data_IF_158214098065
#
_entry.id   IF_158214098065
#
_cell.length_a   1.000
_cell.length_b   1.000
_cell.length_c   1.000
_cell.angle_alpha   90.00
_cell.angle_beta   90.00
_cell.angle_gamma   90.00
#
_symmetry.space_group_name_H-M   'P 1'
#
loop_
_entity.id
_entity.type
_entity.pdbx_description
1 polymer ?
#
# COMPACT_ATOMS: atom_id res chain seq x y z
N UNK A 1 33.47 -2.98 -4.76
CA UNK A 1 32.92 -1.80 -4.25
C UNK A 1 32.37 -1.02 -4.90
N UNK A 2 31.51 -1.44 -6.32
CA UNK A 2 31.92 0.19 -7.50
C UNK A 2 30.94 0.87 -6.76
N UNK A 3 31.25 2.36 -6.74
CA UNK A 3 30.72 3.18 -6.79
C UNK A 3 30.87 3.75 -8.05
N UNK A 4 29.10 3.75 -8.89
CA UNK A 4 28.88 4.34 -10.07
C UNK A 4 28.59 5.39 -9.79
N UNK A 5 30.22 6.20 -9.91
CA UNK A 5 30.11 8.07 -10.15
C UNK A 5 29.52 8.39 -11.28
N UNK A 6 28.40 8.48 -11.41
CA UNK A 6 27.48 9.24 -12.46
C UNK A 6 26.91 10.04 -11.56
N UNK A 7 27.11 11.23 -12.02
CA UNK A 7 25.70 12.12 -11.49
C UNK A 7 24.52 11.99 -12.58
N UNK A 8 23.47 10.65 -11.58
CA UNK A 8 22.57 11.08 -12.17
C UNK A 8 21.60 11.66 -12.86
N UNK A 9 20.71 12.14 -13.76
CA UNK A 9 20.02 13.53 -14.19
C UNK A 9 19.40 13.78 -12.73
N UNK A 10 19.50 15.03 -11.94
CA UNK A 10 18.59 15.56 -11.44
C UNK A 10 17.17 15.22 -11.38
N UNK A 11 16.56 14.65 -10.27
CA UNK A 11 15.33 14.32 -10.39
C UNK A 11 14.04 15.41 -9.33
N UNK A 12 12.81 15.39 -10.20
CA UNK A 12 12.11 16.27 -10.16
C UNK A 12 11.57 16.00 -8.31
N UNK A 13 11.74 14.42 -8.14
CA UNK A 13 10.57 13.59 -6.93
C UNK A 13 11.90 12.45 -6.81
N UNK A 14 12.15 12.06 -5.73
CA UNK A 14 12.52 10.72 -4.97
C UNK A 14 11.42 10.36 -4.33
N UNK A 15 11.05 8.95 -4.84
CA UNK A 15 9.95 8.40 -3.98
C UNK A 15 10.48 7.33 -3.30
N UNK A 16 10.52 7.17 -2.47
CA UNK A 16 11.14 5.57 -1.42
C UNK A 16 9.59 4.76 -1.02
N UNK A 17 9.45 3.10 -1.72
CA UNK A 17 8.04 2.69 -0.98
C UNK A 17 7.72 2.72 -2.61
N UNK A 18 7.30 1.15 -2.85
CA UNK A 18 6.60 1.09 -3.77
C UNK A 18 5.22 0.02 -3.55
N UNK A 19 4.31 0.66 -2.32
CA UNK A 19 3.41 0.03 -1.82
C UNK A 19 2.39 0.92 -2.62
N UNK A 20 1.13 0.91 -2.27
CA UNK A 20 -0.23 1.82 -2.75
C UNK A 20 0.08 2.90 -3.20
N UNK A 21 0.49 3.39 -2.26
CA UNK A 21 0.50 5.01 -1.80
C UNK A 21 2.02 5.61 -2.27
N UNK A 22 2.41 4.75 -2.87
CA UNK A 22 4.27 5.53 -3.31
C UNK A 22 4.18 5.31 -5.17
N UNK A 23 3.23 4.22 -5.38
CA UNK A 23 3.06 3.91 -6.81
C UNK A 23 1.48 4.90 -7.40
N UNK A 24 0.65 5.25 -6.72
CA UNK A 24 -0.40 6.35 -6.49
C UNK A 24 0.35 7.27 -7.14
N UNK A 25 0.89 8.34 -6.45
CA UNK A 25 1.93 9.48 -6.21
C UNK A 25 2.88 9.37 -7.14
N UNK A 26 3.63 8.54 -7.40
CA UNK A 26 4.81 8.00 -8.62
C UNK A 26 3.42 8.14 -10.12
N UNK A 27 2.87 7.75 -10.28
CA UNK A 27 1.73 7.32 -11.30
C UNK A 27 1.06 8.92 -11.71
N UNK A 28 0.47 9.31 -10.38
CA UNK A 28 -0.39 10.66 -10.86
C UNK A 28 0.52 11.96 -11.43
N UNK A 29 2.01 11.84 -11.10
CA UNK A 29 3.44 12.74 -11.54
C UNK A 29 3.93 12.13 -12.75
N UNK A 30 4.28 11.01 -12.73
CA UNK A 30 4.53 10.52 -14.44
C UNK A 30 3.85 10.96 -15.30
N UNK A 31 2.56 10.60 -15.37
CA UNK A 31 1.45 11.44 -16.13
C UNK A 31 1.23 12.76 -16.51
N UNK A 32 1.90 13.48 -15.65
CA UNK A 32 2.35 15.22 -15.64
C UNK A 32 3.91 15.52 -16.16
N UNK A 33 4.23 14.43 -16.54
CA UNK A 33 5.93 14.73 -17.02
C UNK A 33 6.76 14.70 -16.12
N UNK A 34 7.01 14.28 -14.85
CA UNK A 34 7.67 14.95 -13.97
C UNK A 34 8.79 14.07 -13.93
N UNK A 35 9.90 13.97 -13.75
CA UNK A 35 11.26 13.18 -13.39
C UNK A 35 11.30 13.08 -12.06
N UNK A 36 11.13 11.18 -12.38
CA UNK A 36 10.74 10.48 -10.48
C UNK A 36 11.96 9.10 -10.67
N UNK A 37 12.59 9.41 -9.30
CA UNK A 37 13.24 8.43 -8.78
C UNK A 37 12.89 7.70 -8.02
N UNK A 38 11.87 6.17 -8.09
CA UNK A 38 11.44 5.33 -7.35
C UNK A 38 11.99 4.13 -6.88
N UNK A 39 12.27 3.76 -5.72
CA UNK A 39 12.68 2.74 -4.82
C UNK A 39 12.06 1.79 -4.28
N UNK A 40 12.13 0.82 -4.33
CA UNK A 40 11.75 -0.31 -2.96
C UNK A 40 12.74 -1.16 -2.83
N UNK A 41 12.92 -1.25 -1.48
CA UNK A 41 13.44 -2.14 -0.72
C UNK A 41 13.36 -3.79 -1.18
N UNK A 42 12.16 -4.39 -1.84
CA UNK A 42 11.91 -5.49 -1.93
C UNK A 42 11.87 -5.99 -3.21
N UNK A 43 12.53 -6.60 -3.46
CA UNK A 43 12.98 -7.51 -4.76
C UNK A 43 12.17 -7.66 -6.25
N UNK A 44 10.94 -7.68 -5.41
CA UNK A 44 9.46 -7.87 -6.10
C UNK A 44 8.45 -6.97 -5.15
N UNK A 45 7.53 -6.67 -6.21
CA UNK A 45 6.10 -6.31 -5.64
C UNK A 45 5.04 -7.15 -4.89
N UNK A 46 4.48 -7.11 -3.54
CA UNK A 46 3.68 -7.60 -3.01
C UNK A 46 3.37 -9.11 -3.40
N UNK A 47 3.63 -10.05 -2.85
CA UNK A 47 3.51 -11.25 -3.02
C UNK A 47 2.31 -11.79 -2.92
N UNK A 48 1.60 -11.73 -1.51
CA UNK A 48 0.45 -12.01 -0.92
C UNK A 48 -0.05 -10.96 -0.37
N UNK A 49 -0.86 -11.18 0.38
CA UNK A 49 -2.01 -10.37 0.88
C UNK A 49 -1.53 -9.23 1.69
N UNK A 50 -1.54 -7.91 2.12
CA UNK A 50 -1.64 -7.17 3.28
C UNK A 50 -3.18 -6.25 3.39
N UNK A 51 -3.35 -5.71 2.49
CA UNK A 51 -4.39 -4.72 2.37
C UNK A 51 -5.25 -5.52 1.14
N UNK A 52 -6.25 -5.45 0.70
CA UNK A 52 -7.59 -6.33 -0.54
C UNK A 52 -8.26 -5.35 -0.79
N UNK A 53 -8.81 -4.80 -0.08
CA UNK A 53 -10.22 -3.59 0.03
C UNK A 53 -9.87 -2.49 -0.78
N UNK A 54 -10.48 -2.48 -1.72
CA UNK A 54 -11.02 -0.54 -2.30
C UNK A 54 -12.14 -0.44 -2.07
N UNK A 55 -12.32 0.64 -1.19
CA UNK A 55 -13.82 1.54 -0.58
C UNK A 55 -14.05 1.78 -1.94
N UNK A 56 -15.14 2.04 -2.11
CA UNK A 56 -16.36 3.10 -3.04
C UNK A 56 -15.04 4.54 -3.71
N UNK A 57 -14.80 5.50 -2.33
CA UNK A 57 -14.57 6.29 -2.91
C UNK A 57 -13.02 6.09 -4.02
N UNK A 58 -12.25 5.21 -3.23
CA UNK A 58 -10.88 4.77 -3.50
C UNK A 58 -10.63 4.54 -5.15
N UNK A 59 -12.09 3.50 -5.61
CA UNK A 59 -12.22 2.61 -7.10
C UNK A 59 -12.93 4.07 -7.98
N UNK A 60 -13.95 5.42 -7.08
CA UNK A 60 -14.39 6.54 -7.98
C UNK A 60 -12.92 6.87 -8.49
N UNK A 61 -11.57 7.10 -7.46
CA UNK A 61 -10.31 7.74 -8.22
C UNK A 61 -9.99 7.29 -9.33
N UNK A 62 -9.35 5.81 -8.83
CA UNK A 62 -8.71 4.99 -9.83
C UNK A 62 -9.50 5.04 -11.10
N UNK A 63 -10.70 5.32 -11.47
CA UNK A 63 -11.94 5.41 -12.21
C UNK A 63 -11.25 6.81 -12.94
N UNK A 64 -11.47 8.00 -12.40
CA UNK A 64 -11.36 9.07 -12.61
C UNK A 64 -9.21 9.07 -13.13
N UNK A 65 -8.77 8.41 -12.74
CA UNK A 65 -7.53 7.97 -13.30
C UNK A 65 -7.26 7.20 -14.68
N UNK A 66 -8.67 6.44 -15.19
CA UNK A 66 -8.61 5.59 -16.13
C UNK A 66 -7.66 4.32 -15.92
N UNK A 67 -7.52 4.01 -14.84
CA UNK A 67 -7.27 2.63 -14.16
C UNK A 67 -8.51 1.34 -13.61
N UNK A 68 -9.15 1.82 -13.33
CA UNK A 68 -10.40 1.05 -12.91
C UNK A 68 -10.55 -0.05 -13.87
N UNK A 69 -10.28 0.05 -15.14
CA UNK A 69 -11.04 -1.07 -16.07
C UNK A 69 -9.65 -2.24 -15.77
N UNK A 70 -8.47 -1.64 -15.42
CA UNK A 70 -7.54 -2.98 -15.19
C UNK A 70 -7.51 -3.04 -13.74
N UNK A 71 -7.78 -2.76 -12.89
CA UNK A 71 -8.04 -3.26 -11.82
C UNK A 71 -9.56 -4.55 -11.96
N UNK A 72 -10.51 -4.11 -12.74
CA UNK A 72 -11.70 -4.91 -12.87
C UNK A 72 -11.62 -6.08 -13.46
N UNK A 73 -10.15 -5.85 -14.71
CA UNK A 73 -9.85 -6.83 -15.64
C UNK A 73 -9.12 -8.41 -14.89
N UNK A 74 -9.10 -7.89 -13.60
CA UNK A 74 -8.34 -9.31 -12.57
C UNK A 74 -9.74 -9.84 -11.48
N UNK A 75 -10.95 -9.50 -12.13
CA UNK A 75 -11.81 -9.96 -11.72
C UNK A 75 -12.63 -10.15 -10.43
N UNK A 76 -12.15 -8.94 -9.70
CA UNK A 76 -12.07 -9.41 -8.01
C UNK A 76 -13.49 -9.12 -7.30
N UNK A 77 -13.33 -9.57 -6.14
CA UNK A 77 -14.88 -9.73 -5.34
C UNK A 77 -15.41 -8.39 -5.23
N UNK A 78 -16.83 -8.34 -5.59
CA UNK A 78 -17.80 -7.08 -4.77
C UNK A 78 -18.01 -7.64 -3.81
N UNK A 79 -17.83 -6.83 -2.42
CA UNK A 79 -18.51 -6.92 -1.22
C UNK A 79 -19.45 -6.05 -0.62
N UNK A 80 -20.78 -6.37 -0.85
CA UNK A 80 -21.89 -5.21 -0.64
C UNK A 80 -22.27 -5.66 1.28
N UNK A 81 -21.85 -6.82 1.76
CA UNK A 81 -22.14 -6.65 3.48
C UNK A 81 -20.71 -7.32 4.17
N UNK A 82 -20.47 -7.22 4.68
CA UNK A 82 -19.82 -7.93 5.71
C UNK A 82 -21.08 -8.16 6.96
N UNK A 83 -20.73 -9.80 7.52
CA UNK A 83 -21.08 -10.45 8.57
C UNK A 83 -20.18 -10.87 9.59
N UNK A 84 -20.42 -10.36 10.93
CA UNK A 84 -19.72 -10.58 12.01
C UNK A 84 -20.36 -12.09 12.80
N UNK A 85 -19.76 -12.57 13.16
CA UNK A 85 -19.82 -14.25 14.08
C UNK A 85 -18.99 -14.66 15.25
N UNK A 86 -20.07 -14.92 16.21
CA UNK A 86 -19.24 -14.76 17.35
C UNK A 86 -19.28 -16.35 17.62
N UNK A 87 -18.59 -16.68 19.26
CA UNK A 87 -18.90 -17.88 19.64
C UNK A 87 -20.25 -18.15 20.34
N UNK A 88 -20.93 -19.01 19.97
CA UNK A 88 -22.38 -19.29 20.49
C UNK A 88 -22.43 -19.78 22.27
N UNK A 89 -22.89 -19.09 23.09
CA UNK A 89 -23.26 -18.85 24.43
C UNK A 89 -22.65 -20.30 25.45
N UNK A 90 -23.10 -21.20 24.39
CA UNK A 90 -22.83 -22.67 24.94
C UNK A 90 -21.45 -23.55 24.44
N UNK A 91 -20.78 -22.46 23.88
CA UNK A 91 -19.60 -22.76 23.33
C UNK A 91 -19.76 -24.02 22.42
N UNK A 92 -20.58 -24.42 21.78
CA UNK A 92 -20.77 -25.27 20.60
C UNK A 92 -21.19 -24.00 19.04
N UNK A 93 -20.07 -24.02 18.39
CA UNK A 93 -20.21 -23.49 17.60
C UNK A 93 -20.28 -21.99 17.72
N UNK A 94 -20.71 -21.27 16.05
CA UNK A 94 -20.86 -19.93 16.13
C UNK A 94 -21.91 -18.97 15.57
N UNK A 95 -22.70 -18.56 15.67
CA UNK A 95 -23.67 -17.61 15.46
C UNK A 95 -23.65 -16.26 14.73
N UNK A 96 -24.56 -15.99 14.15
CA UNK A 96 -23.87 -14.67 13.14
C UNK A 96 -24.74 -13.84 14.11
N UNK A 97 -24.11 -12.34 14.73
CA UNK A 97 -24.19 -11.29 15.40
C UNK A 97 -24.90 -10.18 15.03
N UNK A 98 -24.24 -10.16 13.55
CA UNK A 98 -24.06 -8.92 12.93
C UNK A 98 -23.77 -8.75 11.01
N UNK A 99 -24.91 -7.94 10.53
CA UNK A 99 -24.47 -7.78 9.20
C UNK A 99 -24.37 -6.12 9.17
N UNK A 100 -23.69 -5.72 8.44
CA UNK A 100 -23.40 -4.27 7.78
C UNK A 100 -22.53 -3.99 5.97
N UNK A 101 -23.77 -3.02 5.74
CA UNK A 101 -23.46 -2.72 4.37
C UNK A 101 -21.83 -2.47 4.71
N UNK A 102 -21.10 -2.48 3.21
CA UNK A 102 -20.10 -2.64 3.05
C UNK A 102 -19.64 -1.19 2.35
N UNK A 103 -20.84 -0.42 2.28
CA UNK A 103 -21.32 0.97 1.72
C UNK A 103 -22.30 1.48 2.48
N UNK A 104 -22.56 2.11 3.46
CA UNK A 104 -23.97 2.64 4.13
C UNK A 104 -24.50 3.50 3.07
N UNK A 105 -26.16 2.83 2.98
CA UNK A 105 -26.76 3.67 2.61
C UNK A 105 -26.82 5.18 2.45
N UNK A 106 -26.32 5.95 2.94
CA UNK A 106 -26.57 7.09 3.55
C UNK A 106 -25.14 7.71 2.44
N UNK A 107 -24.34 7.39 2.46
CA UNK A 107 -23.28 7.83 1.60
C UNK A 107 -23.69 7.33 -0.49
N UNK A 108 -23.87 8.76 -1.20
CA UNK A 108 -23.90 8.28 -2.60
C UNK A 108 -22.64 8.11 -3.21
N UNK A 109 -22.68 7.04 -3.53
CA UNK A 109 -21.21 6.30 -4.32
C UNK A 109 -21.86 6.13 -5.31
N UNK A 110 -21.08 6.22 -6.69
CA UNK A 110 -21.38 5.18 -7.88
C UNK A 110 -21.31 3.97 -7.87
N UNK A 111 -19.98 3.13 -6.99
CA UNK A 111 -20.23 1.71 -6.35
C UNK A 111 -19.90 1.28 -5.39
N UNK A 112 -21.33 1.38 -5.17
CA UNK A 112 -21.64 1.14 -3.84
C UNK A 112 -21.25 -0.44 -3.03
N UNK A 113 -20.16 -0.82 -3.38
CA UNK A 113 -19.76 -1.91 -2.76
C UNK A 113 -17.75 -1.66 -2.50
N UNK A 114 -17.65 -2.63 -1.52
CA UNK A 114 -16.14 -2.55 -1.46
C UNK A 114 -15.46 -3.64 -2.65
N UNK A 115 -14.44 -3.60 -3.29
CA UNK A 115 -13.48 -4.41 -4.21
C UNK A 115 -12.39 -4.72 -3.81
N UNK A 116 -12.99 -6.24 -3.43
CA UNK A 116 -11.59 -6.80 -3.19
C UNK A 116 -10.31 -7.10 -4.14
N UNK A 117 -9.47 -6.96 -4.03
CA UNK A 117 -8.30 -7.44 -5.09
C UNK A 117 -6.97 -7.22 -4.34
N UNK A 118 -6.22 -8.28 -4.31
CA UNK A 118 -4.96 -8.81 -4.18
C UNK A 118 -4.02 -7.53 -3.94
N UNK A 119 -3.36 -6.83 -3.02
CA UNK A 119 -2.48 -5.99 -2.80
C UNK A 119 -1.33 -5.93 -3.85
N UNK A 120 -1.04 -7.01 -4.26
CA UNK A 120 -0.19 -7.22 -5.46
C UNK A 120 -0.12 -6.77 -6.78
N UNK A 121 -1.99 -7.35 -6.80
CA UNK A 121 -2.61 -7.14 -8.01
C UNK A 121 -2.76 -5.15 -8.48
N UNK A 122 -3.42 -4.78 -7.06
CA UNK A 122 -3.37 -3.81 -7.34
C UNK A 122 -1.58 -3.03 -7.90
N UNK A 123 -0.85 -3.50 -6.97
CA UNK A 123 0.66 -2.74 -7.37
C UNK A 123 1.01 -3.11 -8.84
N UNK A 124 0.67 -4.03 -9.15
CA UNK A 124 0.65 -4.20 -10.79
C UNK A 124 0.33 -2.88 -11.82
N UNK A 125 -0.80 -3.13 -11.36
CA UNK A 125 -1.72 -2.33 -12.26
C UNK A 125 -1.24 -0.84 -12.43
N UNK A 126 -0.39 0.03 -11.44
CA UNK A 126 0.25 0.87 -11.26
C UNK A 126 1.52 0.71 -12.06
N UNK A 127 2.01 -0.32 -11.82
CA UNK A 127 3.65 -0.21 -12.18
C UNK A 127 3.16 -0.21 -13.71
N UNK A 128 2.58 -1.46 -14.61
CA UNK A 128 2.03 -1.48 -15.67
C UNK A 128 2.03 0.12 -16.23
N UNK A 129 1.43 0.92 -15.52
CA UNK A 129 1.41 2.21 -15.91
C UNK A 129 2.43 3.32 -16.02
N UNK A 130 3.33 2.91 -15.07
CA UNK A 130 4.49 3.69 -14.71
C UNK A 130 5.51 3.60 -15.98
N UNK A 131 5.50 2.29 -16.23
CA UNK A 131 6.57 1.58 -16.87
C UNK A 131 5.78 2.39 -18.90
N UNK A 132 4.75 2.89 -18.78
CA UNK A 132 4.28 3.08 -20.03
C UNK A 132 4.19 4.60 -19.93
N UNK A 133 4.52 5.09 -19.06
CA UNK A 133 4.67 6.67 -18.77
C UNK A 133 6.54 6.69 -18.50
N UNK A 134 7.01 5.87 -19.22
CA UNK A 134 8.50 6.03 -18.70
C UNK A 134 9.25 5.78 -17.45
N UNK A 135 8.18 5.37 -16.21
CA UNK A 135 8.89 5.11 -15.25
C UNK A 135 9.05 4.10 -14.63
N UNK A 136 10.57 3.43 -14.07
CA UNK A 136 10.62 2.43 -14.04
C UNK A 136 10.97 2.28 -11.88
N UNK A 137 10.18 1.67 -11.32
CA UNK A 137 10.81 1.24 -10.21
C UNK A 137 11.74 0.52 -9.59
N UNK A 138 13.30 1.07 -9.11
CA UNK A 138 14.01 0.29 -8.74
C UNK A 138 14.47 -0.29 -7.70
N UNK A 139 14.35 -1.56 -7.93
CA UNK A 139 14.48 -2.73 -7.20
C UNK A 139 15.68 -3.50 -6.86
N UNK A 140 16.07 -4.65 -5.77
CA UNK A 140 15.76 -4.02 -4.68
C UNK A 140 17.09 -2.82 -3.92
N UNK A 141 16.23 -1.33 -3.83
CA UNK A 141 17.13 -0.27 -3.20
C UNK A 141 16.06 0.02 -2.36
N UNK A 142 17.39 0.50 -1.30
CA UNK A 142 16.19 1.19 0.17
C UNK A 142 17.54 2.67 0.19
N UNK A 143 16.82 3.40 1.04
CA UNK A 143 17.67 4.69 1.05
C UNK A 143 18.31 4.22 2.57
N UNK A 144 19.36 5.11 2.38
CA UNK A 144 20.46 4.87 3.41
C UNK A 144 20.43 6.37 4.37
N UNK A 145 20.15 7.39 3.70
CA UNK A 145 20.29 8.98 4.49
C UNK A 145 20.06 9.97 3.02
N UNK A 146 19.75 10.99 3.72
CA UNK A 146 19.26 12.09 2.70
C UNK A 146 19.82 13.51 3.82
N UNK A 147 19.96 14.58 3.41
CA UNK A 147 20.14 15.92 3.97
C UNK A 147 19.32 16.59 2.83
N UNK A 148 18.96 17.81 3.05
CA UNK A 148 18.69 19.48 2.76
C UNK A 148 18.99 20.23 3.01
N UNK A 149 19.40 20.87 1.69
CA UNK A 149 20.88 22.37 1.81
C UNK A 149 20.17 23.19 1.16
N UNK A 150 19.45 24.03 1.16
CA UNK A 150 18.94 25.34 0.07
C UNK A 150 20.00 25.67 -0.50
N UNK A 151 20.92 26.38 0.63
CA UNK A 151 22.07 26.95 0.39
C UNK A 151 23.16 26.74 -0.30
N UNK A 152 22.98 25.02 -0.42
CA UNK A 152 24.19 24.64 -1.42
C UNK A 152 23.96 24.49 -2.54
N UNK A 153 22.56 24.31 -2.97
CA UNK A 153 21.47 23.59 -4.10
C UNK A 153 20.14 24.24 -4.28
N UNK A 154 20.18 25.56 -4.55
CA UNK A 154 18.61 26.24 -4.60
C UNK A 154 17.65 25.28 -5.67
N UNK A 155 18.13 24.56 -6.33
CA UNK A 155 17.18 24.23 -7.36
C UNK A 155 16.87 22.96 -7.08
N UNK A 156 17.81 21.85 -6.63
CA UNK A 156 17.42 20.56 -6.00
C UNK A 156 18.41 20.19 -4.78
N UNK A 157 17.60 21.09 -3.70
CA UNK A 157 18.23 20.70 -2.25
C UNK A 157 18.11 19.45 -1.79
N UNK A 158 17.80 18.27 -1.94
CA UNK A 158 17.66 17.47 -1.53
C UNK A 158 18.40 16.07 -2.44
N UNK A 159 19.34 15.91 -0.98
CA UNK A 159 20.45 14.83 -1.20
C UNK A 159 20.08 13.46 -0.98
N UNK A 160 19.71 12.78 -1.59
CA UNK A 160 19.21 11.05 -1.31
C UNK A 160 20.38 10.30 -1.54
N UNK A 161 20.66 9.71 -0.49
CA UNK A 161 21.78 8.79 -0.81
C UNK A 161 20.76 7.24 -0.53
N UNK A 162 20.80 6.71 -1.86
CA UNK A 162 20.12 4.98 -2.50
C UNK A 162 21.19 4.24 -1.90
N UNK A 163 21.28 2.82 -1.57
CA UNK A 163 21.93 1.63 -1.52
C UNK A 163 21.26 0.35 -1.65
N UNK A 164 22.02 -0.48 -2.75
CA UNK A 164 21.33 -1.47 -3.17
C UNK A 164 20.75 -2.53 -2.02
N UNK A 165 20.28 -3.54 -1.30
CA UNK A 165 19.75 -4.15 -0.08
C UNK A 165 21.10 -5.23 0.00
N UNK A 166 22.12 -5.80 -0.84
CA UNK A 166 23.33 -6.61 -0.49
C UNK A 166 24.19 -5.61 -0.08
N UNK A 167 24.23 -4.34 -0.06
CA UNK A 167 25.02 -3.13 0.10
C UNK A 167 26.15 -3.56 -1.13
N UNK A 168 25.98 -4.14 -2.18
CA UNK A 168 27.17 -3.90 -3.56
C UNK A 168 27.07 -2.25 -4.23
N UNK A 169 26.17 -2.13 -4.60
CA UNK A 169 26.20 -0.71 -5.00
C UNK A 169 25.38 0.40 -3.98
N UNK A 170 25.84 1.60 -4.59
CA UNK A 170 25.27 2.86 -3.73
C UNK A 170 25.02 3.94 -4.98
N UNK A 171 23.81 5.04 -4.61
CA UNK A 171 23.74 5.84 -5.48
C UNK A 171 23.30 7.01 -4.80
N UNK A 172 24.12 8.24 -5.39
CA UNK A 172 23.25 9.53 -4.88
C UNK A 172 22.71 10.45 -5.45
N UNK A 173 21.13 11.03 -5.57
CA UNK A 173 20.34 11.40 -6.08
C UNK A 173 20.00 12.85 -5.85
N UNK A 174 20.64 13.61 -5.97
CA UNK A 174 19.60 15.22 -5.71
C UNK A 174 18.39 15.37 -6.59
N UNK A 175 17.62 15.90 -5.56
CA UNK A 175 15.58 15.96 -6.33
C UNK A 175 15.47 17.61 -5.08
N UNK A 176 14.06 17.75 -6.39
CA UNK A 176 13.49 18.94 -5.77
C UNK A 176 12.99 18.23 -3.96
N UNK A 177 12.12 17.28 -4.11
CA UNK A 177 11.70 17.19 -2.92
C UNK A 177 11.75 14.66 -2.99
N UNK A 178 11.79 14.61 -1.49
CA UNK A 178 12.36 13.44 -1.39
C UNK A 178 10.62 13.05 -0.38
N UNK A 179 10.24 11.82 -0.71
CA UNK A 179 8.43 11.21 -0.55
C UNK A 179 8.70 9.81 0.05
N UNK A 180 8.39 9.62 1.31
CA UNK A 180 8.47 8.85 2.17
C UNK A 180 7.52 7.84 2.25
N UNK A 181 7.04 6.85 1.19
CA UNK A 181 5.80 5.77 1.39
C UNK A 181 6.39 4.49 1.61
N UNK A 182 7.27 4.47 2.60
CA UNK A 182 7.93 3.17 2.97
C UNK A 182 6.69 2.43 4.33
N UNK A 183 5.60 2.98 4.57
CA UNK A 183 4.75 2.84 5.51
C UNK A 183 4.97 2.71 7.05
N UNK A 184 4.30 1.84 7.26
CA UNK A 184 4.63 1.76 9.19
C UNK A 184 5.88 1.52 9.99
N UNK A 185 7.12 1.38 9.18
CA UNK A 185 8.50 1.48 9.35
C UNK A 185 9.32 2.43 8.90
N UNK A 186 8.63 3.41 8.23
CA UNK A 186 9.43 4.30 7.09
C UNK A 186 10.68 5.36 8.30
N UNK A 187 11.94 5.07 7.26
CA UNK A 187 12.59 5.24 7.27
C UNK A 187 13.15 6.37 7.59
N UNK A 188 12.37 7.48 6.17
CA UNK A 188 12.38 9.07 6.25
C UNK A 188 11.64 9.85 7.13
N UNK A 189 10.52 8.63 7.72
CA UNK A 189 9.78 9.42 8.75
C UNK A 189 10.42 9.60 10.36
N UNK A 190 11.21 8.78 10.65
CA UNK A 190 12.17 8.29 11.57
C UNK A 190 13.52 9.78 11.74
N UNK A 191 13.84 9.22 10.61
CA UNK A 191 14.89 10.26 10.34
C UNK A 191 14.78 12.01 10.51
N UNK A 192 13.06 12.27 10.35
CA UNK A 192 12.85 13.44 10.36
C UNK A 192 12.46 14.05 11.99
N UNK A 193 12.41 13.31 13.10
CA UNK A 193 12.06 13.23 14.22
C UNK A 193 10.05 13.00 14.34
N UNK A 194 9.54 12.15 13.16
CA UNK A 194 8.51 12.25 13.79
C UNK A 194 7.98 11.05 14.17
N UNK A 195 7.35 11.08 15.54
CA UNK A 195 6.97 10.13 16.35
C UNK A 195 5.58 9.42 15.54
N UNK A 196 5.20 8.50 16.22
CA UNK A 196 3.87 7.86 16.15
C UNK A 196 3.14 8.04 17.62
N UNK A 197 2.08 8.38 17.40
CA UNK A 197 1.04 8.42 18.43
C UNK A 197 0.14 7.30 18.61
N UNK A 198 -0.07 6.32 19.43
CA UNK A 198 -0.93 5.77 19.49
C UNK A 198 -2.16 6.29 21.01
N UNK A 199 -3.18 6.10 20.35
CA UNK A 199 -4.22 7.14 21.38
C UNK A 199 -4.80 5.72 22.49
N UNK A 200 -4.75 4.63 21.70
CA UNK A 200 -5.30 3.23 22.52
C UNK A 200 -4.29 2.03 22.31
N UNK A 201 -3.42 2.16 23.69
CA UNK A 201 -1.88 1.29 22.71
C UNK A 201 -2.54 -0.19 22.64
N UNK A 202 -3.38 -0.88 22.79
CA UNK A 202 -3.64 -2.53 22.45
C UNK A 202 -5.14 -2.36 22.09
N UNK A 203 -5.99 -2.02 22.04
CA UNK A 203 -7.59 -2.38 21.65
C UNK A 203 -7.37 -3.65 21.12
N UNK A 204 -7.28 -4.28 19.69
CA UNK A 204 -7.10 -5.66 19.13
C UNK A 204 -6.10 -5.63 18.43
N UNK A 205 -5.69 -6.98 18.73
CA UNK A 205 -4.77 -7.62 17.61
C UNK A 205 -5.44 -8.48 16.48
N UNK A 206 -5.44 -8.14 15.47
CA UNK A 206 -5.82 -8.92 13.87
C UNK A 206 -4.84 -9.35 13.61
N UNK A 207 -4.88 -10.87 13.16
CA UNK A 207 -3.89 -11.79 12.46
C UNK A 207 -4.69 -11.54 11.11
N UNK A 208 -3.87 -12.06 9.95
CA UNK A 208 -4.38 -12.39 8.27
C UNK A 208 -3.70 -13.07 7.90
N UNK A 209 -4.55 -13.96 7.13
CA UNK A 209 -3.86 -15.46 7.03
C UNK A 209 -4.48 -15.40 5.21
N UNK A 210 -3.45 -15.83 4.42
CA UNK A 210 -4.42 -16.45 2.92
C UNK A 210 -3.95 -17.70 2.88
N UNK A 211 -5.04 -17.72 2.25
CA UNK A 211 -5.27 -19.59 2.56
C UNK A 211 -5.99 -19.91 1.24
N UNK A 212 -6.04 -21.18 0.62
CA UNK A 212 -7.97 -21.70 0.15
C UNK A 212 -8.02 -22.69 1.33
N UNK A 213 -9.00 -21.93 1.55
CA UNK A 213 -10.29 -22.38 3.18
C UNK A 213 -10.73 -23.89 2.02
N UNK A 214 -10.84 -25.03 2.73
CA UNK A 214 -11.74 -25.75 2.35
C UNK A 214 -12.62 -26.10 4.10
N UNK A 215 -13.60 -25.57 4.06
CA UNK A 215 -14.74 -25.63 4.24
C UNK A 215 -16.54 -25.32 4.19
N UNK A 216 -17.26 -25.60 5.03
CA UNK A 216 -18.79 -26.20 4.94
C UNK A 216 -19.43 -24.66 5.33
N UNK A 217 -18.29 -23.96 5.90
CA UNK A 217 -18.97 -22.43 6.56
C UNK A 217 -19.56 -21.71 5.35
N UNK A 218 -20.84 -21.49 5.23
CA UNK A 218 -22.06 -21.17 4.74
C UNK A 218 -21.68 -19.37 4.17
N UNK A 219 -20.86 -18.60 4.82
CA UNK A 219 -20.92 -17.19 4.00
C UNK A 219 -19.26 -17.33 2.99
N UNK A 220 -18.44 -17.98 3.47
CA UNK A 220 -17.54 -18.81 2.78
C UNK A 220 -17.47 -19.11 1.22
N UNK A 221 -18.53 -20.30 0.82
CA UNK A 221 -18.88 -20.40 -0.28
C UNK A 221 -20.28 -19.88 -0.91
N UNK A 222 -20.77 -19.03 -0.58
CA UNK A 222 -22.49 -18.45 -1.31
C UNK A 222 -22.07 -17.22 -1.70
N UNK A 223 -21.02 -16.28 -0.77
CA UNK A 223 -21.03 -15.13 -1.36
C UNK A 223 -19.88 -14.48 -1.38
N UNK A 224 -19.63 -13.41 -1.52
CA UNK A 224 -18.42 -12.44 -1.62
C UNK A 224 -18.29 -11.74 -0.42
N UNK A 225 -19.02 -12.41 0.38
CA UNK A 225 -18.73 -11.59 2.31
C UNK A 225 -17.48 -11.40 2.96
N UNK A 226 -17.20 -10.20 3.16
CA UNK A 226 -16.05 -10.70 4.67
C UNK A 226 -16.16 -11.02 5.68
N UNK A 227 -15.76 -11.62 6.62
CA UNK A 227 -15.92 -12.18 7.75
C UNK A 227 -14.65 -11.53 8.01
N UNK A 228 -15.00 -11.15 9.36
CA UNK A 228 -13.99 -10.46 10.43
C UNK A 228 -14.37 -11.32 11.78
N UNK A 229 -13.06 -11.67 12.24
CA UNK A 229 -12.67 -12.32 13.08
C UNK A 229 -12.19 -11.27 14.57
N UNK A 230 -12.92 -10.86 15.49
CA UNK A 230 -12.05 -10.02 16.49
C UNK A 230 -11.49 -10.65 17.90
N UNK A 231 -9.86 -11.38 17.56
CA UNK A 231 -9.44 -12.00 18.43
C UNK A 231 -9.76 -11.28 19.33
N UNK A 232 -10.08 -11.34 20.58
CA UNK A 232 -10.18 -10.76 22.09
C UNK A 232 -9.44 -11.32 22.59
N UNK A 233 -8.03 -11.15 22.71
CA UNK A 233 -7.02 -12.02 23.92
C UNK A 233 -7.69 -11.36 25.44
N UNK A 234 -8.40 -11.61 25.85
CA UNK A 234 -8.61 -11.65 27.19
C UNK A 234 -7.75 -12.05 27.94
N UNK A 235 -6.84 -11.52 28.61
CA UNK A 235 -5.82 -11.73 29.63
C UNK A 235 -6.45 -12.25 30.48
N UNK A 236 -6.28 -12.96 30.75
CA UNK A 236 -6.62 -13.91 32.51
C UNK A 236 -5.73 -13.45 33.40
N UNK A 237 -6.43 -12.47 34.38
CA UNK A 237 -5.53 -11.77 35.56
C UNK A 237 -5.47 -12.90 36.46
#
# INVERSE_FOLDING_TARGET
>A
MRLVEGIQANSFLVIVGAGPVGLMLSTCLARLGYRIKHVDNRAEPTPTGRADGIQPRSLDLLRNMGLKSAIMAHKPARVYEVAFWDPAGDSKGIVRTGTWASCPAFIDARYPFTTLLHQGLIERVFISDLVKNGVKVQRPWKISGFKSDEAENPEYPVEVHLEHVDGTEREMVRAKYLFGGEGARSFVRERLGIGITHKDPIAHVWGVMDGVVKTDFPDIKVSPRIIFWPVSSRRQN
#
